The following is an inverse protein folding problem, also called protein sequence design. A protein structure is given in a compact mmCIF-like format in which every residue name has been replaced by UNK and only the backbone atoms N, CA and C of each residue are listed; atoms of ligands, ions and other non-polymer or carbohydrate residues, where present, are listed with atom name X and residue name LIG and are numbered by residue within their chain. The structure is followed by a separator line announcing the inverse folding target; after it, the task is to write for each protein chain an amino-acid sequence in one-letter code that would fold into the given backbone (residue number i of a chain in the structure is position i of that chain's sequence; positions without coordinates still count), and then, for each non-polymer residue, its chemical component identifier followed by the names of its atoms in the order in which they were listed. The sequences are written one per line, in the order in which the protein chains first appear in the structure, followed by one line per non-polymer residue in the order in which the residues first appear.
data_IF_929271032400
#
_entry.id   IF_929271032400
#
_cell.length_a   1.000
_cell.length_b   1.000
_cell.length_c   1.000
_cell.angle_alpha   90.00
_cell.angle_beta   90.00
_cell.angle_gamma   90.00
#
_symmetry.space_group_name_H-M   'P 1'
#
loop_
_entity.id
_entity.type
_entity.pdbx_description
1 polymer ?
#
# COMPACT_ATOMS: atom_id res chain seq x y z
N UNK A 1 -27.52 9.31 -9.18
CA UNK A 1 -26.68 8.69 -10.55
C UNK A 1 -26.38 7.34 -10.80
N UNK A 2 -27.21 6.33 -10.67
CA UNK A 2 -26.71 5.56 -11.65
C UNK A 2 -27.04 4.85 -12.72
N UNK A 3 -26.69 5.76 -13.59
CA UNK A 3 -26.51 5.58 -14.49
C UNK A 3 -26.20 4.26 -15.01
N UNK A 4 -25.22 3.96 -14.42
CA UNK A 4 -24.08 3.06 -14.81
C UNK A 4 -24.12 2.02 -14.19
N UNK A 5 -24.93 0.89 -14.14
CA UNK A 5 -24.55 -0.09 -13.86
C UNK A 5 -24.35 -0.69 -15.08
N UNK A 6 -24.65 -1.00 -16.00
CA UNK A 6 -23.77 -1.70 -17.05
C UNK A 6 -22.45 -1.09 -17.33
N UNK A 7 -22.13 0.29 -17.02
CA UNK A 7 -20.18 0.74 -16.88
C UNK A 7 -19.64 0.22 -15.78
N UNK A 8 -20.24 0.08 -15.09
CA UNK A 8 -19.85 -0.48 -13.53
C UNK A 8 -19.28 -1.73 -14.05
N UNK A 9 -19.91 -2.58 -14.39
CA UNK A 9 -20.25 -4.00 -14.56
C UNK A 9 -19.12 -4.59 -15.77
N UNK A 10 -19.58 -3.44 -16.83
CA UNK A 10 -18.52 -3.46 -17.68
C UNK A 10 -16.78 -3.29 -17.27
N UNK A 11 -16.31 -2.82 -16.27
CA UNK A 11 -15.20 -2.11 -15.55
C UNK A 11 -14.58 -3.02 -14.95
N UNK A 12 -15.64 -3.92 -14.10
CA UNK A 12 -15.57 -4.95 -13.42
C UNK A 12 -15.00 -6.40 -14.71
N UNK A 13 -15.59 -6.40 -15.13
CA UNK A 13 -15.30 -7.87 -16.39
C UNK A 13 -14.06 -7.47 -16.76
N UNK A 14 -13.23 -6.31 -17.12
CA UNK A 14 -12.27 -6.00 -17.87
C UNK A 14 -11.11 -5.90 -17.22
N UNK A 15 -11.39 -5.64 -15.15
CA UNK A 15 -10.32 -4.99 -14.49
C UNK A 15 -8.84 -5.68 -14.98
N UNK A 16 -8.66 -6.65 -15.01
CA UNK A 16 -7.52 -7.37 -15.01
C UNK A 16 -7.14 -7.54 -16.94
N UNK A 17 -7.81 -6.88 -17.56
CA UNK A 17 -7.39 -7.07 -19.00
C UNK A 17 -6.48 -5.67 -19.10
N UNK A 18 -5.23 -5.50 -18.92
CA UNK A 18 -4.19 -4.46 -19.29
C UNK A 18 -3.71 -4.82 -20.24
N UNK A 19 -4.02 -3.49 -21.50
CA UNK A 19 -3.55 -3.55 -23.03
C UNK A 19 -2.32 -2.38 -22.48
N UNK A 20 -1.03 -3.03 -22.06
CA UNK A 20 0.26 -1.70 -21.74
C UNK A 20 0.49 -1.60 -23.15
N UNK A 21 0.38 -1.85 -24.54
CA UNK A 21 0.94 -1.37 -25.70
C UNK A 21 0.01 -0.55 -26.21
N UNK A 22 -1.41 -0.46 -25.77
CA UNK A 22 -1.78 0.73 -26.13
C UNK A 22 -1.76 1.87 -25.33
N UNK A 23 -1.50 1.79 -24.14
CA UNK A 23 -1.10 2.42 -22.92
C UNK A 23 0.45 3.50 -23.53
N UNK A 24 1.44 2.61 -23.76
CA UNK A 24 2.85 2.60 -24.21
C UNK A 24 2.27 4.01 -25.41
N UNK A 25 1.72 3.61 -26.22
CA UNK A 25 1.52 4.26 -27.82
C UNK A 25 0.77 5.25 -27.30
N UNK A 26 -0.11 5.63 -26.69
CA UNK A 26 -0.57 6.50 -26.34
C UNK A 26 0.12 7.36 -24.80
N UNK A 27 0.79 6.79 -24.31
CA UNK A 27 1.64 7.72 -23.25
C UNK A 27 2.96 8.48 -24.26
N UNK A 28 3.54 7.53 -25.22
CA UNK A 28 4.47 9.01 -26.16
C UNK A 28 3.58 9.91 -26.50
N UNK A 29 2.50 10.15 -26.95
CA UNK A 29 1.45 11.35 -27.13
C UNK A 29 1.05 12.27 -26.26
N UNK A 30 0.79 11.78 -25.33
CA UNK A 30 0.08 12.63 -24.04
C UNK A 30 1.29 13.09 -23.22
N UNK A 31 2.60 12.23 -23.39
CA UNK A 31 3.30 12.35 -22.15
C UNK A 31 3.21 12.17 -20.19
N UNK A 32 2.02 10.99 -20.29
CA UNK A 32 1.29 11.52 -19.01
C UNK A 32 0.37 9.45 -18.91
N UNK A 33 1.15 9.33 -18.15
CA UNK A 33 1.28 7.29 -17.96
C UNK A 33 -0.64 7.28 -17.21
N UNK A 34 -0.76 8.08 -16.27
CA UNK A 34 -2.07 7.47 -15.63
C UNK A 34 -3.66 7.71 -16.66
N UNK A 35 -2.93 8.82 -17.68
CA UNK A 35 -4.34 9.35 -18.65
C UNK A 35 -4.43 8.18 -19.45
N UNK A 36 -2.85 7.75 -20.19
CA UNK A 36 -2.71 6.84 -21.44
C UNK A 36 -3.48 5.52 -20.72
N UNK A 37 -3.48 5.23 -19.32
CA UNK A 37 -4.26 3.58 -19.16
C UNK A 37 -5.33 4.00 -18.86
N UNK A 38 -6.01 5.18 -18.22
CA UNK A 38 -7.31 5.77 -18.64
C UNK A 38 -7.99 5.26 -20.24
N UNK A 39 -6.97 5.87 -21.38
CA UNK A 39 -7.26 5.47 -22.26
C UNK A 39 -7.34 3.96 -22.89
N UNK A 40 -6.19 3.73 -22.34
CA UNK A 40 -6.17 1.95 -22.77
C UNK A 40 -7.67 1.20 -22.04
N UNK A 41 -7.59 1.71 -20.65
CA UNK A 41 -9.14 0.89 -20.33
C UNK A 41 -10.04 1.36 -20.80
N UNK A 42 -10.40 2.49 -21.32
CA UNK A 42 -11.80 3.11 -21.74
C UNK A 42 -12.07 2.29 -23.39
N UNK A 43 -10.30 1.86 -24.10
CA UNK A 43 -11.21 1.59 -25.39
C UNK A 43 -11.36 -0.09 -25.03
N UNK A 44 -11.51 -0.61 -23.48
CA UNK A 44 -11.74 -2.28 -23.35
C UNK A 44 -13.15 -1.97 -23.23
N UNK A 45 -13.51 -0.71 -22.25
CA UNK A 45 -15.31 -0.13 -21.62
C UNK A 45 -15.39 1.08 -22.02
N UNK A 46 -16.07 0.73 -23.63
CA UNK A 46 -16.60 1.91 -24.11
C UNK A 46 -17.57 2.49 -23.86
N UNK A 47 -18.22 1.94 -22.81
CA UNK A 47 -19.61 2.02 -22.22
C UNK A 47 -19.42 3.41 -21.33
N UNK A 48 -17.96 2.85 -20.39
CA UNK A 48 -17.66 3.26 -19.13
C UNK A 48 -16.51 4.50 -19.51
N UNK A 49 -16.27 4.33 -20.66
CA UNK A 49 -14.95 5.38 -21.00
C UNK A 49 -15.11 7.02 -20.96
N UNK A 50 -16.37 7.39 -20.37
CA UNK A 50 -16.49 8.55 -19.75
C UNK A 50 -16.18 8.92 -18.33
N UNK A 51 -16.60 8.16 -17.80
CA UNK A 51 -16.89 8.03 -16.37
C UNK A 51 -15.51 7.20 -15.64
N UNK A 52 -14.75 7.03 -16.19
CA UNK A 52 -13.54 5.96 -15.51
C UNK A 52 -12.77 6.92 -14.73
N UNK A 53 -12.36 8.31 -15.15
CA UNK A 53 -11.73 8.83 -14.55
C UNK A 53 -12.31 10.75 -13.70
N UNK A 54 -13.31 10.06 -13.69
CA UNK A 54 -14.72 11.66 -13.51
C UNK A 54 -14.51 11.57 -12.34
N UNK A 55 -14.02 13.41 -12.03
CA UNK A 55 -13.66 14.07 -10.85
C UNK A 55 -12.67 13.72 -10.32
N UNK A 56 -11.48 12.90 -10.40
CA UNK A 56 -10.68 12.36 -10.14
C UNK A 56 -9.35 13.44 -10.74
N UNK A 57 -8.35 13.17 -9.87
CA UNK A 57 -6.77 13.65 -10.43
C UNK A 57 -5.90 12.16 -10.86
N UNK A 58 -5.15 12.58 -11.59
CA UNK A 58 -4.21 11.54 -11.95
C UNK A 58 -3.31 10.82 -10.10
N UNK A 59 -3.31 11.49 -9.32
CA UNK A 59 -2.67 11.96 -8.18
C UNK A 59 -3.54 10.64 -7.00
N UNK A 60 -4.75 10.79 -7.48
CA UNK A 60 -5.82 9.61 -6.78
C UNK A 60 -5.07 8.37 -7.11
N UNK A 61 -5.34 7.86 -8.50
CA UNK A 61 -4.53 6.69 -8.73
C UNK A 61 -3.05 6.50 -8.29
N UNK A 62 -2.41 7.80 -8.42
CA UNK A 62 -1.19 6.74 -7.92
C UNK A 62 -0.91 6.52 -6.51
N UNK A 63 -0.92 7.82 -5.72
CA UNK A 63 -0.71 7.74 -4.48
C UNK A 63 -1.43 6.84 -3.83
N UNK A 64 -2.87 6.59 -3.92
CA UNK A 64 -3.39 5.22 -3.47
C UNK A 64 -2.83 4.07 -3.52
N UNK A 65 -2.58 4.01 -4.61
CA UNK A 65 -1.72 2.66 -5.42
C UNK A 65 -0.55 2.47 -4.50
N UNK A 66 0.07 3.37 -4.67
CA UNK A 66 1.42 3.44 -3.87
C UNK A 66 1.47 2.94 -2.21
N UNK A 67 0.04 3.41 -1.65
CA UNK A 67 -0.18 3.09 -0.07
C UNK A 67 -0.63 1.36 -0.26
N UNK A 68 -1.33 0.90 -0.80
CA UNK A 68 -2.20 -0.46 -1.32
C UNK A 68 -0.85 -0.97 -1.59
N UNK A 69 0.12 -1.01 -2.70
CA UNK A 69 1.81 -1.70 -2.59
C UNK A 69 2.24 -1.92 -1.61
N UNK A 70 2.31 -0.65 -0.70
CA UNK A 70 3.36 -0.42 0.33
C UNK A 70 2.91 -1.22 1.22
N UNK A 71 1.62 -1.40 1.53
CA UNK A 71 0.90 -1.89 2.51
C UNK A 71 1.22 -4.01 2.65
N UNK A 72 1.24 -3.88 1.14
CA UNK A 72 1.18 -5.66 0.70
C UNK A 72 2.84 -6.08 0.58
N UNK A 73 3.77 -5.29 0.41
CA UNK A 73 5.12 -4.84 0.84
C UNK A 73 5.83 -4.86 2.56
N UNK A 74 4.98 -4.28 3.34
CA UNK A 74 4.74 -4.20 4.67
C UNK A 74 4.88 -5.49 5.34
N UNK A 75 3.49 -6.66 4.80
CA UNK A 75 2.92 -7.72 5.23
C UNK A 75 3.86 -9.07 5.14
N UNK A 76 4.61 -8.22 3.93
CA UNK A 76 5.57 -9.56 3.30
C UNK A 76 6.98 -9.35 4.09
N UNK A 77 7.44 -8.55 4.59
CA UNK A 77 8.62 -8.20 5.53
C UNK A 77 8.24 -8.47 6.88
N UNK A 78 7.00 -7.80 7.32
CA UNK A 78 6.34 -8.20 9.05
C UNK A 78 6.54 -10.19 8.94
N UNK A 79 5.99 -10.77 7.55
CA UNK A 79 6.08 -12.59 7.78
C UNK A 79 7.55 -13.17 7.79
N UNK A 80 8.35 -12.15 7.15
CA UNK A 80 9.68 -12.62 6.89
C UNK A 80 10.42 -12.46 8.58
N UNK A 81 10.22 -11.18 8.85
CA UNK A 81 10.94 -11.01 10.26
C UNK A 81 10.43 -11.39 11.75
N UNK A 82 9.09 -12.58 11.32
CA UNK A 82 8.52 -13.02 12.60
C UNK A 82 9.22 -14.75 12.36
N UNK A 83 9.31 -14.73 10.79
CA UNK A 83 10.17 -15.99 10.76
C UNK A 83 11.72 -16.13 11.42
N UNK A 84 12.30 -14.59 11.18
CA UNK A 84 13.49 -14.54 11.58
C UNK A 84 13.84 -14.87 13.53
N UNK A 85 12.95 -14.33 13.60
CA UNK A 85 12.71 -14.10 15.24
C UNK A 85 12.82 -15.17 15.88
N UNK A 86 11.55 -16.02 15.06
CA UNK A 86 11.34 -17.68 15.69
C UNK A 86 12.64 -18.42 15.26
N UNK A 87 13.15 -18.87 14.34
CA UNK A 87 14.19 -19.13 14.11
C UNK A 87 15.28 -18.94 15.06
N UNK A 88 15.61 -17.28 15.41
CA UNK A 88 16.98 -17.04 15.93
C UNK A 88 16.61 -17.11 18.02
N UNK A 89 15.23 -18.32 17.94
CA UNK A 89 14.31 -18.12 19.62
C UNK A 89 14.91 -19.34 19.47
N UNK A 90 14.22 -20.02 18.10
CA UNK A 90 14.60 -21.80 18.53
C UNK A 90 16.54 -22.05 18.44
N UNK A 91 17.47 -21.20 18.09
CA UNK A 91 18.71 -21.17 17.84
C UNK A 91 19.45 -20.69 19.08
N UNK A 92 18.64 -19.20 20.10
CA UNK A 92 19.23 -19.34 21.33
C UNK A 92 18.93 -20.32 22.56
N UNK A 93 18.02 -20.66 22.10
CA UNK A 93 17.19 -21.73 23.26
C UNK A 93 18.29 -23.44 22.87
N UNK A 94 18.34 -23.27 22.13
CA UNK A 94 19.47 -24.43 21.58
C UNK A 94 20.67 -24.24 22.01
N UNK A 95 21.35 -23.73 22.04
CA UNK A 95 22.78 -23.24 22.39
C UNK A 95 22.94 -22.82 23.33
N UNK A 96 21.44 -22.60 24.29
CA UNK A 96 21.70 -21.40 25.78
C UNK A 96 23.01 -21.84 27.10
N UNK A 97 23.29 -23.25 26.65
CA UNK A 97 24.36 -23.90 27.58
C UNK A 97 25.87 -23.41 26.59
N UNK A 98 25.99 -23.53 25.53
CA UNK A 98 26.98 -23.77 25.05
C UNK A 98 28.11 -22.62 25.42
N UNK A 99 29.10 -22.45 25.92
CA UNK A 99 30.00 -21.54 26.57
C UNK A 99 30.79 -20.66 25.35
N UNK A 100 30.70 -19.84 25.57
CA UNK A 100 31.53 -18.65 24.43
C UNK A 100 32.66 -17.83 25.50
N UNK A 101 33.87 -17.19 24.27
CA UNK A 101 33.88 -16.21 25.05
C UNK A 101 33.31 -15.07 24.91
N UNK A 102 33.15 -13.93 25.45
CA UNK A 102 32.95 -12.42 24.67
C UNK A 102 34.02 -11.31 25.20
N UNK A 103 33.89 -10.44 24.24
CA UNK A 103 34.95 -9.77 23.87
C UNK A 103 34.09 -8.29 24.06
N UNK A 104 35.82 -7.18 24.25
CA UNK A 104 34.91 -5.71 24.62
C UNK A 104 36.38 -4.74 24.58
N UNK A 105 36.20 -3.78 23.29
CA UNK A 105 36.97 -3.37 23.11
C UNK A 105 38.28 -3.96 22.17
N UNK A 106 38.00 -4.87 21.53
CA UNK A 106 38.71 -6.06 20.58
C UNK A 106 39.47 -7.08 21.80
N UNK A 107 39.51 -7.02 23.32
CA UNK A 107 40.15 -7.91 23.92
C UNK A 107 38.88 -8.65 24.81
N UNK A 108 39.74 -9.88 24.90
CA UNK A 108 38.47 -10.99 25.64
C UNK A 108 38.60 -10.84 27.28
N UNK A 109 36.99 -10.46 27.19
CA UNK A 109 35.89 -9.68 28.64
C UNK A 109 35.69 -11.65 29.33
N UNK A 110 34.91 -11.73 29.18
CA UNK A 110 33.97 -12.73 30.34
C UNK A 110 33.36 -13.95 29.42
N UNK A 111 33.41 -14.92 29.78
CA UNK A 111 32.46 -16.05 29.48
C UNK A 111 30.97 -15.71 29.30
N UNK A 112 30.48 -16.02 28.10
CA UNK A 112 28.95 -16.12 27.81
C UNK A 112 28.25 -16.99 27.30
N UNK A 113 27.20 -17.45 26.95
CA UNK A 113 27.02 -18.59 25.93
C UNK A 113 26.51 -17.72 24.59
N UNK A 114 26.99 -19.46 23.53
CA UNK A 114 25.85 -18.65 22.54
C UNK A 114 24.91 -18.18 22.33
N UNK A 115 23.60 -19.25 22.92
CA UNK A 115 22.22 -18.51 23.28
C UNK A 115 22.19 -17.30 23.60
N UNK A 116 22.67 -16.85 24.20
CA UNK A 116 22.86 -15.77 25.50
C UNK A 116 23.33 -14.50 23.53
N UNK A 117 24.09 -14.84 23.33
CA UNK A 117 24.66 -13.78 22.07
C UNK A 117 23.66 -13.68 21.03
N UNK A 118 22.78 -14.93 20.40
CA UNK A 118 21.67 -14.61 19.92
C UNK A 118 20.70 -13.69 20.28
N UNK A 119 20.30 -14.04 21.72
CA UNK A 119 19.40 -12.95 22.13
C UNK A 119 19.39 -11.72 21.66
N UNK A 120 20.43 -10.91 21.96
CA UNK A 120 20.29 -9.76 21.71
C UNK A 120 20.26 -9.12 20.35
N UNK A 121 20.74 -9.69 19.36
CA UNK A 121 19.77 -9.86 17.78
C UNK A 121 18.45 -10.34 17.62
N UNK A 122 17.89 -11.15 18.25
CA UNK A 122 16.27 -11.67 18.43
C UNK A 122 15.70 -10.14 19.65
N UNK A 123 16.11 -8.99 20.42
CA UNK A 123 15.92 -8.93 20.78
C UNK A 123 15.86 -7.05 19.83
N UNK A 124 16.82 -6.63 19.56
CA UNK A 124 16.57 -5.75 18.21
C UNK A 124 15.65 -6.18 17.25
N UNK A 125 15.34 -7.22 16.54
CA UNK A 125 14.37 -7.54 15.17
C UNK A 125 13.05 -7.19 16.08
N UNK A 126 12.55 -7.80 17.77
CA UNK A 126 11.66 -7.47 18.70
C UNK A 126 11.05 -6.14 18.34
N UNK A 127 12.06 -4.95 18.51
CA UNK A 127 11.92 -3.64 18.41
C UNK A 127 11.74 -3.37 16.81
N UNK A 128 12.69 -4.00 15.51
CA UNK A 128 11.62 -3.23 14.78
C UNK A 128 10.64 -4.04 14.70
N UNK A 129 10.14 -5.09 15.13
CA UNK A 129 8.58 -5.69 14.43
C UNK A 129 7.61 -4.72 14.93
N UNK A 130 7.63 -4.40 16.42
CA UNK A 130 7.20 -3.09 17.37
C UNK A 130 6.87 -1.74 16.37
N UNK A 131 7.72 -1.37 15.67
CA UNK A 131 8.09 -0.25 14.82
C UNK A 131 6.59 -0.76 13.37
N UNK A 132 7.60 -1.85 13.10
CA UNK A 132 6.59 -2.33 11.67
C UNK A 132 5.28 -2.59 12.08
N UNK A 133 5.04 -2.66 12.93
CA UNK A 133 3.12 -3.27 13.48
C UNK A 133 2.69 -1.57 13.58
N UNK A 134 2.90 -1.06 14.27
CA UNK A 134 3.16 0.68 14.55
C UNK A 134 2.60 1.29 12.92
N UNK A 135 3.66 1.41 12.35
CA UNK A 135 3.39 1.46 10.74
C UNK A 135 2.70 1.09 10.04
N UNK A 136 2.73 -0.11 10.06
CA UNK A 136 1.29 -0.94 9.55
C UNK A 136 -0.31 -0.31 9.66
N UNK A 137 0.02 -0.45 11.13
CA UNK A 137 -1.48 0.07 12.18
C UNK A 137 -1.45 1.37 11.92
N UNK A 138 -0.91 2.40 11.17
CA UNK A 138 -1.32 3.81 10.62
C UNK A 138 -1.11 4.23 9.44
N UNK A 139 -0.94 3.15 8.49
CA UNK A 139 -1.64 3.33 6.81
C UNK A 139 -2.77 4.35 6.69
N UNK A 140 -3.03 5.18 5.83
CA UNK A 140 -4.08 5.80 5.42
C UNK A 140 -4.33 5.91 3.84
N UNK A 141 -5.01 5.61 3.19
CA UNK A 141 -4.80 6.17 1.58
C UNK A 141 -5.50 7.68 1.66
N UNK A 142 -4.57 8.19 0.55
CA UNK A 142 -4.63 9.63 0.21
C UNK A 142 -5.92 10.30 0.49
N UNK A 143 -6.76 9.19 -0.23
CA UNK A 143 -8.73 9.77 -0.66
C UNK A 143 -8.86 9.76 -1.95
N UNK A 144 -9.82 10.85 -2.53
CA UNK A 144 -10.18 11.05 -3.72
C UNK A 144 -9.81 12.53 -3.67
N UNK A 145 -9.10 13.48 -4.05
CA UNK A 145 -9.21 14.82 -4.08
C UNK A 145 -8.96 15.66 -5.26
N UNK A 146 -8.42 16.81 -5.60
CA UNK A 146 -8.16 17.28 -6.98
C UNK A 146 -7.08 17.74 -7.14
N UNK A 147 -6.31 18.26 -8.05
CA UNK A 147 -5.20 18.50 -8.20
C UNK A 147 -4.31 19.34 -7.18
N UNK A 148 -5.34 19.90 -6.27
CA UNK A 148 -4.74 20.60 -5.20
C UNK A 148 -5.04 20.74 -4.24
N UNK A 149 -5.51 19.44 -3.95
CA UNK A 149 -5.86 18.58 -2.35
C UNK A 149 -7.67 19.28 -2.14
N UNK A 150 -8.47 19.72 -3.15
CA UNK A 150 -9.67 19.98 -2.42
C UNK A 150 -10.51 18.90 -3.47
N UNK A 151 -11.78 18.93 -2.88
CA UNK A 151 -12.65 18.19 -3.08
C UNK A 151 -13.98 19.27 -4.19
N UNK A 152 -13.15 19.95 -4.23
CA UNK A 152 -13.97 21.25 -5.76
C UNK A 152 -14.49 20.86 -7.07
N UNK A 153 -14.03 19.57 -7.51
CA UNK A 153 -14.30 19.12 -8.62
C UNK A 153 -15.57 18.22 -8.02
N UNK A 154 -15.61 17.79 -7.16
CA UNK A 154 -17.00 16.53 -6.78
C UNK A 154 -18.09 17.88 -6.38
N UNK A 155 -17.91 19.02 -5.80
CA UNK A 155 -18.53 19.43 -5.40
C UNK A 155 -19.38 20.26 -6.18
N UNK A 156 -18.87 20.33 -7.51
CA UNK A 156 -19.01 21.14 -8.97
C UNK A 156 -20.32 19.93 -9.39
N UNK A 157 -19.52 18.57 -9.31
CA UNK A 157 -20.36 17.15 -9.89
C UNK A 157 -21.45 17.13 -9.12
N UNK A 158 -21.51 17.67 -7.89
CA UNK A 158 -22.44 16.74 -6.87
C UNK A 158 -23.60 17.90 -7.05
N UNK A 159 -23.28 19.14 -7.80
CA UNK A 159 -24.30 20.53 -7.34
C UNK A 159 -24.57 20.72 -6.11
N UNK A 160 -23.21 20.47 -5.52
CA UNK A 160 -23.11 21.63 -4.13
C UNK A 160 -23.28 20.59 -2.89
N UNK A 161 -23.80 19.30 -3.47
CA UNK A 161 -24.21 18.43 -1.93
C UNK A 161 -23.05 18.04 -1.09
N UNK A 162 -22.35 18.94 -0.13
CA UNK A 162 -21.42 18.47 0.53
C UNK A 162 -21.44 17.19 1.49
N UNK A 163 -22.94 16.45 1.89
CA UNK A 163 -22.93 15.74 2.49
C UNK A 163 -22.74 14.21 1.79
N UNK A 164 -23.29 14.51 0.68
CA UNK A 164 -22.59 13.12 -0.39
C UNK A 164 -20.95 12.87 -1.00
N UNK A 165 -20.51 14.19 -0.63
CA UNK A 165 -19.01 14.16 -0.92
C UNK A 165 -18.09 14.18 0.51
N UNK A 166 -18.71 14.46 1.74
CA UNK A 166 -17.83 13.62 2.99
C UNK A 166 -18.05 11.96 3.19
N UNK A 167 -18.72 11.48 1.45
CA UNK A 167 -18.99 9.81 2.13
C UNK A 167 -17.88 9.71 1.24
N UNK A 168 -17.33 10.21 0.16
CA UNK A 168 -16.41 9.56 -0.92
C UNK A 168 -15.58 8.55 0.09
N UNK A 169 -14.74 9.94 0.49
CA UNK A 169 -13.32 9.10 1.03
C UNK A 169 -13.48 8.01 1.87
N UNK A 170 -14.56 7.73 2.89
CA UNK A 170 -14.79 6.67 4.02
C UNK A 170 -14.64 5.30 2.73
N UNK A 171 -15.65 5.88 1.63
CA UNK A 171 -16.21 4.51 0.68
C UNK A 171 -15.49 4.34 -0.11
N UNK A 172 -14.26 5.22 -0.14
CA UNK A 172 -12.90 4.63 -1.15
C UNK A 172 -12.29 3.51 0.30
N UNK A 173 -11.60 4.57 1.43
CA UNK A 173 -10.75 3.45 2.41
C UNK A 173 -11.71 1.90 2.48
N UNK A 174 -12.91 2.07 2.74
CA UNK A 174 -13.79 0.65 2.87
C UNK A 174 -13.68 -0.02 1.93
N UNK A 175 -13.59 0.08 0.45
CA UNK A 175 -13.90 -0.40 -0.72
C UNK A 175 -12.47 -0.99 -1.29
N UNK A 176 -11.28 -0.34 -0.52
CA UNK A 176 -9.72 -0.38 -0.51
C UNK A 176 -9.24 -1.06 0.59
N UNK A 177 -9.93 -1.61 1.81
CA UNK A 177 -9.32 -2.59 2.90
C UNK A 177 -8.71 -1.28 4.20
N UNK A 178 -8.92 -0.17 4.12
CA UNK A 178 -8.49 1.06 4.94
C UNK A 178 -9.70 1.04 5.76
N UNK A 179 -8.82 1.71 6.99
CA UNK A 179 -9.70 2.35 8.01
C UNK A 179 -10.30 3.67 7.37
N UNK A 180 -9.54 4.69 7.36
CA UNK A 180 -9.48 5.81 6.36
C UNK A 180 -8.85 6.15 5.85
N UNK A 181 -9.17 7.52 5.16
CA UNK A 181 -8.53 8.61 4.36
C UNK A 181 -7.82 9.74 4.94
N UNK A 182 -6.74 10.27 4.82
CA UNK A 182 -6.05 11.52 5.17
C UNK A 182 -7.06 12.97 5.08
#
# INVERSE_FOLDING_TARGET
CIRDREQIDEMKEHVYDINYDVAKEREKLVRHDVMSHVYAFGQQCPKAAGIIHLGATSCYVGDNTDIIIMNEALKLVHKKLVNVIAELAKFADTYKNLPTLAFTHFQPAQPTTVGKRATLWTQEFLMDLEDLEYVMSTLKLLGSKGTTGTQASFLELFDGDQETIDKIDPMIAAKMGFKECY
#
